data_IF_421623148494
#
_entry.id   IF_421623148494
#
_cell.length_a   1.000
_cell.length_b   1.000
_cell.length_c   1.000
_cell.angle_alpha   90.00
_cell.angle_beta   90.00
_cell.angle_gamma   90.00
#
_symmetry.space_group_name_H-M   'P 1'
#
loop_
_entity.id
_entity.type
_entity.pdbx_description
1 polymer ?
#
# COMPACT_ATOMS: atom_id res chain seq x y z
N UNK A 1 -37.60 -26.72 -16.41
CA UNK A 1 -39.17 -26.33 -16.60
C UNK A 1 -38.24 -25.51 -17.27
N UNK A 2 -38.86 -24.51 -18.31
CA UNK A 2 -38.15 -23.55 -18.83
C UNK A 2 -38.96 -22.33 -19.00
N UNK A 3 -38.70 -21.41 -18.57
CA UNK A 3 -39.70 -20.39 -17.83
C UNK A 3 -39.38 -19.29 -18.72
N UNK A 4 -40.57 -19.07 -20.04
CA UNK A 4 -40.66 -18.16 -20.97
C UNK A 4 -41.11 -16.66 -20.31
N UNK A 5 -40.23 -15.72 -20.15
CA UNK A 5 -40.60 -14.22 -19.81
C UNK A 5 -41.47 -13.63 -20.91
N UNK A 6 -42.55 -12.87 -20.90
CA UNK A 6 -43.71 -12.28 -21.79
C UNK A 6 -42.91 -11.79 -23.34
N UNK A 7 -42.01 -11.71 -22.94
CA UNK A 7 -40.99 -10.76 -24.25
C UNK A 7 -40.05 -12.17 -25.29
N UNK A 8 -40.49 -13.43 -25.53
CA UNK A 8 -39.82 -14.15 -25.94
C UNK A 8 -38.09 -14.09 -25.72
N UNK A 9 -38.06 -13.43 -24.69
CA UNK A 9 -36.60 -13.13 -23.46
C UNK A 9 -35.92 -14.81 -23.25
N UNK A 10 -35.03 -15.73 -24.01
CA UNK A 10 -34.83 -17.04 -23.48
C UNK A 10 -33.80 -16.52 -22.71
N UNK A 11 -33.83 -16.51 -21.15
CA UNK A 11 -32.75 -16.41 -19.90
C UNK A 11 -31.60 -17.47 -20.30
N UNK A 12 -32.06 -18.80 -20.51
CA UNK A 12 -31.59 -19.99 -20.69
C UNK A 12 -30.45 -20.02 -21.84
N UNK A 13 -31.26 -19.20 -22.78
CA UNK A 13 -29.93 -19.50 -24.32
C UNK A 13 -29.05 -18.46 -24.19
N UNK A 14 -29.47 -17.56 -23.56
CA UNK A 14 -28.28 -16.53 -22.65
C UNK A 14 -27.03 -16.65 -21.78
N UNK A 15 -27.42 -17.61 -20.90
CA UNK A 15 -26.59 -17.90 -20.02
C UNK A 15 -25.58 -18.98 -20.64
N UNK A 16 -26.11 -19.95 -21.61
CA UNK A 16 -25.32 -20.62 -22.34
C UNK A 16 -24.36 -19.98 -23.42
N UNK A 17 -24.75 -18.71 -23.85
CA UNK A 17 -23.92 -17.59 -24.38
C UNK A 17 -22.02 -17.84 -24.14
N UNK A 18 -21.27 -18.75 -24.25
CA UNK A 18 -19.70 -19.09 -23.44
C UNK A 18 -18.68 -17.84 -24.37
N UNK A 19 -19.43 -16.97 -24.96
CA UNK A 19 -18.73 -16.19 -25.91
C UNK A 19 -17.94 -14.47 -25.14
N UNK A 20 -17.76 -14.92 -24.04
CA UNK A 20 -17.44 -13.76 -22.46
C UNK A 20 -16.65 -14.89 -21.44
N UNK A 21 -16.40 -16.00 -22.44
CA UNK A 21 -15.28 -16.86 -20.81
C UNK A 21 -14.31 -15.54 -20.81
N UNK A 22 -14.11 -14.37 -20.20
CA UNK A 22 -13.15 -13.90 -19.64
C UNK A 22 -11.92 -14.85 -18.62
N UNK A 23 -10.89 -14.80 -18.88
CA UNK A 23 -9.58 -15.34 -18.28
C UNK A 23 -10.10 -15.31 -17.07
N UNK A 24 -10.75 -15.95 -16.18
CA UNK A 24 -11.26 -15.71 -14.47
C UNK A 24 -9.72 -15.64 -13.61
N UNK A 25 -8.93 -15.88 -13.94
CA UNK A 25 -7.50 -15.75 -13.22
C UNK A 25 -7.09 -14.29 -12.60
N UNK A 26 -7.47 -13.62 -13.58
CA UNK A 26 -6.59 -12.32 -13.48
C UNK A 26 -7.88 -10.96 -12.89
N UNK A 27 -9.32 -11.59 -12.11
CA UNK A 27 -10.12 -10.54 -12.22
C UNK A 27 -10.51 -10.15 -10.45
N UNK A 28 -10.65 -9.32 -9.91
CA UNK A 28 -11.26 -9.27 -8.94
C UNK A 28 -12.86 -9.58 -8.58
N UNK A 29 -13.16 -10.25 -7.86
CA UNK A 29 -13.76 -11.46 -7.02
C UNK A 29 -14.95 -10.12 -6.54
N UNK A 30 -14.44 -9.34 -6.33
CA UNK A 30 -15.50 -8.00 -5.97
C UNK A 30 -15.82 -7.34 -6.86
N UNK A 31 -15.40 -6.44 -7.54
CA UNK A 31 -15.40 -5.79 -8.45
C UNK A 31 -15.40 -6.28 -10.03
N UNK A 32 -15.14 -7.36 -10.20
CA UNK A 32 -15.66 -7.87 -11.70
C UNK A 32 -14.29 -7.01 -12.43
N UNK A 33 -13.46 -6.38 -11.79
CA UNK A 33 -12.39 -5.47 -12.64
C UNK A 33 -10.91 -6.22 -12.64
N UNK A 34 -10.03 -6.25 -13.33
CA UNK A 34 -9.09 -6.71 -13.64
C UNK A 34 -8.11 -6.22 -12.60
N UNK A 35 -7.27 -7.13 -12.09
CA UNK A 35 -6.34 -7.52 -11.08
C UNK A 35 -5.30 -6.08 -10.76
N UNK A 36 -4.94 -5.28 -9.94
CA UNK A 36 -4.29 -4.28 -9.65
C UNK A 36 -2.64 -4.69 -9.12
N UNK A 37 -2.14 -4.63 -9.50
CA UNK A 37 -0.14 -4.45 -9.17
C UNK A 37 -0.21 -5.57 -7.73
N UNK A 38 -1.07 -5.03 -6.49
CA UNK A 38 -1.29 -4.92 -5.50
C UNK A 38 -2.22 -6.01 -4.98
N UNK A 39 -2.45 -6.94 -5.97
CA UNK A 39 -4.29 -7.21 -5.25
C UNK A 39 -3.86 -8.67 -4.23
N UNK A 40 -4.53 -8.72 -3.34
CA UNK A 40 -4.55 -9.28 -2.01
C UNK A 40 -5.04 -10.69 -2.65
N UNK A 41 -4.91 -12.35 -2.13
CA UNK A 41 -4.89 -13.31 -2.08
C UNK A 41 -5.60 -13.53 -0.70
N UNK A 42 -6.43 -14.20 -0.23
CA UNK A 42 -6.71 -14.68 1.10
C UNK A 42 -6.71 -15.91 1.22
N UNK A 43 -6.43 -16.81 2.34
CA UNK A 43 -6.65 -17.84 2.86
C UNK A 43 -7.17 -18.88 1.76
N UNK A 44 -8.99 -18.60 1.55
CA UNK A 44 -9.60 -19.14 1.11
C UNK A 44 -8.98 -19.30 -0.51
N UNK A 45 -8.14 -18.94 -0.90
CA UNK A 45 -7.83 -18.18 -2.59
C UNK A 45 -8.54 -17.32 -3.14
N UNK A 46 -9.13 -17.00 -2.96
CA UNK A 46 -10.11 -15.59 -3.38
C UNK A 46 -9.02 -14.22 -3.49
N UNK A 47 -8.96 -14.15 -4.79
CA UNK A 47 -8.21 -12.67 -5.50
C UNK A 47 -9.14 -11.17 -5.29
N UNK A 48 -8.67 -10.30 -4.79
CA UNK A 48 -9.39 -8.94 -4.20
C UNK A 48 -8.15 -8.02 -4.75
N UNK A 49 -8.92 -6.54 -5.35
CA UNK A 49 -7.88 -5.63 -5.54
C UNK A 49 -8.35 -4.90 -4.42
N UNK A 50 -6.38 -4.55 -3.96
CA UNK A 50 -6.78 -4.13 -2.58
C UNK A 50 -7.61 -3.07 -1.98
N UNK A 51 -7.70 -1.83 -2.63
CA UNK A 51 -8.43 -0.78 -2.52
C UNK A 51 -9.99 -1.32 -1.75
N UNK A 52 -10.72 -2.21 -2.79
CA UNK A 52 -12.32 -2.74 -2.40
C UNK A 52 -12.23 -3.66 -1.76
N UNK A 53 -11.19 -4.49 -1.44
CA UNK A 53 -11.31 -5.11 -0.09
C UNK A 53 -11.12 -4.82 1.18
N UNK A 54 -10.19 -3.46 1.37
CA UNK A 54 -9.90 -2.49 2.50
C UNK A 54 -11.09 -2.21 2.62
N UNK A 55 -12.00 -1.47 2.08
CA UNK A 55 -13.16 -0.65 1.85
C UNK A 55 -14.58 -1.76 2.31
N UNK A 56 -14.65 -3.08 2.04
CA UNK A 56 -15.30 -3.78 2.06
C UNK A 56 -14.89 -4.38 3.71
N UNK A 57 -13.82 -4.49 4.09
CA UNK A 57 -13.58 -5.05 5.58
C UNK A 57 -13.95 -4.24 6.56
N UNK A 58 -13.84 -2.43 6.27
CA UNK A 58 -13.82 -1.67 6.88
C UNK A 58 -15.48 -1.73 7.29
N UNK A 59 -16.57 -1.70 6.36
CA UNK A 59 -17.75 -1.58 6.47
C UNK A 59 -18.06 -2.94 7.71
N UNK A 60 -17.61 -3.87 7.31
CA UNK A 60 -17.67 -5.15 7.61
C UNK A 60 -17.84 -5.12 9.37
N UNK A 61 -16.63 -4.03 9.58
CA UNK A 61 -15.98 -4.15 10.80
C UNK A 61 -16.59 -2.86 11.78
N UNK A 62 -16.81 -1.61 10.74
CA UNK A 62 -17.51 -0.76 11.43
C UNK A 62 -18.80 -0.76 11.07
N UNK A 63 -19.39 -1.22 9.89
CA UNK A 63 -21.09 -0.65 9.70
C UNK A 63 -21.61 -1.76 9.94
N UNK A 64 -21.44 -2.59 11.42
CA UNK A 64 -21.65 -3.73 11.89
C UNK A 64 -23.61 -3.96 11.39
N UNK A 65 -23.56 -4.54 10.86
CA UNK A 65 -25.21 -5.50 10.20
C UNK A 65 -25.63 -6.57 10.78
N UNK A 66 -26.56 -6.95 11.81
CA UNK A 66 -26.67 -8.41 12.06
C UNK A 66 -27.17 -9.45 11.09
N UNK A 67 -27.55 -9.14 10.27
CA UNK A 67 -28.02 -9.78 8.82
C UNK A 67 -26.84 -10.28 8.07
N UNK A 68 -25.71 -9.29 7.80
CA UNK A 68 -24.30 -9.53 7.43
C UNK A 68 -23.60 -10.61 8.18
N UNK A 69 -23.44 -9.79 9.66
CA UNK A 69 -22.89 -10.55 10.57
C UNK A 69 -23.35 -11.44 11.42
N UNK A 70 -23.39 -12.38 11.15
CA UNK A 70 -23.93 -13.51 11.74
C UNK A 70 -23.15 -14.36 13.06
N UNK A 71 -21.32 -13.67 12.95
CA UNK A 71 -20.54 -13.69 14.10
C UNK A 71 -20.04 -11.95 14.15
N UNK A 72 -19.80 -11.61 15.39
CA UNK A 72 -18.79 -11.17 15.39
C UNK A 72 -17.40 -11.36 15.14
N UNK A 73 -16.55 -10.78 13.96
CA UNK A 73 -15.34 -10.85 14.01
C UNK A 73 -14.23 -10.01 15.20
N UNK A 74 -12.97 -11.21 15.38
CA UNK A 74 -12.18 -10.80 16.40
C UNK A 74 -10.88 -9.52 15.51
N UNK A 75 -10.86 -9.06 16.83
CA UNK A 75 -9.48 -7.82 16.44
C UNK A 75 -8.67 -8.16 15.56
N UNK A 76 -8.10 -9.13 14.71
CA UNK A 76 -7.04 -9.86 14.11
C UNK A 76 -7.82 -10.61 13.09
N UNK A 77 -9.28 -11.00 13.02
CA UNK A 77 -9.92 -11.73 12.12
C UNK A 77 -10.64 -10.46 11.08
N UNK A 78 -10.74 -10.98 9.60
CA UNK A 78 -11.36 -10.90 8.47
C UNK A 78 -12.15 -11.96 7.93
N UNK A 79 -13.23 -11.41 7.44
CA UNK A 79 -13.64 -12.39 6.83
C UNK A 79 -13.87 -12.05 5.22
N UNK A 80 -13.56 -13.26 4.37
CA UNK A 80 -13.63 -13.29 3.34
C UNK A 80 -15.32 -12.52 2.24
N UNK A 81 -15.13 -11.60 1.86
CA UNK A 81 -16.30 -10.88 1.24
C UNK A 81 -16.91 -12.13 0.25
N UNK A 82 -16.56 -12.86 -0.80
CA UNK A 82 -16.93 -13.57 -1.31
C UNK A 82 -17.43 -15.20 -0.62
N UNK A 83 -16.19 -16.10 -0.12
CA UNK A 83 -17.38 -17.00 0.64
C UNK A 83 -17.46 -17.15 2.10
N UNK A 84 -17.27 -16.03 2.69
CA UNK A 84 -17.63 -15.37 4.14
C UNK A 84 -16.56 -16.50 5.04
N UNK A 85 -15.68 -16.51 4.59
CA UNK A 85 -14.38 -17.55 5.73
C UNK A 85 -13.98 -16.48 6.25
N UNK A 86 -13.68 -16.98 7.74
CA UNK A 86 -12.71 -16.65 8.62
C UNK A 86 -11.18 -16.67 7.83
N UNK A 87 -10.38 -15.28 7.97
CA UNK A 87 -9.26 -15.24 7.75
C UNK A 87 -8.46 -14.61 8.99
N UNK A 88 -7.24 -15.23 9.11
CA UNK A 88 -6.74 -14.75 10.49
C UNK A 88 -5.27 -13.87 10.28
N UNK A 89 -5.18 -12.39 10.50
CA UNK A 89 -4.74 -11.44 10.12
C UNK A 89 -5.60 -10.16 9.60
N UNK A 90 -4.99 -8.64 9.53
CA UNK A 90 -5.11 -7.71 9.01
C UNK A 90 -4.64 -8.17 7.71
N UNK A 91 -5.05 -6.75 6.82
CA UNK A 91 -4.25 -6.61 5.49
C UNK A 91 -3.05 -5.81 5.83
N UNK A 92 -2.13 -6.13 5.08
CA UNK A 92 -0.33 -5.32 5.17
C UNK A 92 -1.37 -3.91 4.72
N UNK A 93 -0.33 -3.10 5.71
CA UNK A 93 -0.66 -1.55 5.13
C UNK A 93 -0.15 -1.63 4.00
N UNK A 94 -0.54 -1.21 2.76
CA UNK A 94 0.41 -0.37 1.69
C UNK A 94 -0.05 0.91 1.67
N UNK A 95 1.23 1.56 1.38
CA UNK A 95 0.98 3.11 1.47
C UNK A 95 0.45 3.97 0.08
N UNK A 96 1.30 3.43 -1.03
CA UNK A 96 0.79 3.60 -2.50
C UNK A 96 -0.69 3.26 -2.93
N UNK A 97 -1.24 2.68 -2.57
CA UNK A 97 -3.04 2.74 -2.55
C UNK A 97 -4.05 3.09 -1.32
N UNK A 98 -3.03 3.91 0.03
CA UNK A 98 -4.47 4.59 0.94
C UNK A 98 -3.57 5.78 1.40
N UNK A 99 -4.68 6.59 1.15
CA UNK A 99 -4.22 8.05 1.32
C UNK A 99 -3.67 8.35 3.03
N UNK A 100 -3.82 7.49 3.78
CA UNK A 100 -3.37 7.37 5.10
C UNK A 100 -2.13 6.89 5.20
N UNK A 101 -1.28 7.49 6.30
CA UNK A 101 0.39 7.06 6.36
C UNK A 101 0.32 6.15 7.69
N UNK A 102 -0.68 6.02 8.32
CA UNK A 102 -0.99 4.87 9.42
C UNK A 102 -1.75 3.64 8.76
N UNK A 103 -2.21 3.75 7.67
CA UNK A 103 -3.44 2.62 7.59
C UNK A 103 -4.60 2.70 8.46
N UNK A 104 -5.50 1.42 8.09
CA UNK A 104 -6.63 1.87 8.45
C UNK A 104 -6.71 0.44 9.80
N UNK A 105 -7.35 1.82 11.33
CA UNK A 105 -7.30 0.65 12.25
C UNK A 105 -7.72 -0.55 11.94
N UNK A 106 -7.92 -1.93 12.64
CA UNK A 106 -8.52 -2.74 13.00
C UNK A 106 -8.96 -3.46 11.28
N UNK A 107 -8.39 -3.22 10.42
CA UNK A 107 -8.54 -3.25 8.78
C UNK A 107 -7.08 -3.87 8.47
N UNK A 108 -6.20 -3.18 8.46
CA UNK A 108 -4.62 -3.07 8.15
C UNK A 108 -3.45 -2.97 9.24
N UNK A 109 -2.29 -4.12 9.14
CA UNK A 109 -1.61 -3.68 10.19
C UNK A 109 0.07 -3.71 9.45
N UNK A 110 0.97 -3.21 10.41
CA UNK A 110 2.09 -3.58 10.00
C UNK A 110 2.87 -5.05 10.33
N UNK A 111 2.26 -5.83 11.57
CA UNK A 111 3.20 -6.56 12.32
C UNK A 111 2.27 -7.97 12.19
N UNK A 112 0.52 -7.92 12.49
CA UNK A 112 -0.50 -8.66 12.37
C UNK A 112 -0.77 -8.64 11.06
N UNK A 113 -0.29 -9.55 9.98
CA UNK A 113 -1.11 -9.00 8.54
C UNK A 113 -0.90 -10.71 7.77
N UNK A 114 -1.41 -10.43 7.39
CA UNK A 114 -1.83 -11.84 6.29
C UNK A 114 -0.54 -11.82 5.05
N UNK A 115 -0.17 -12.73 5.26
CA UNK A 115 1.43 -12.45 4.15
C UNK A 115 0.85 -12.01 2.71
N UNK A 116 1.73 -10.93 2.31
CA UNK A 116 1.57 -10.69 0.61
C UNK A 116 2.84 -11.08 -0.30
N UNK A 117 3.77 -9.97 -0.47
CA UNK A 117 4.81 -10.11 -1.35
C UNK A 117 6.12 -9.69 -0.72
N UNK A 118 6.90 -10.66 -1.39
CA UNK A 118 8.42 -10.57 -0.74
C UNK A 118 9.18 -9.21 -0.88
N UNK A 119 9.87 -8.79 -0.44
CA UNK A 119 10.76 -7.73 -0.60
C UNK A 119 11.97 -7.98 -0.92
N UNK A 120 12.55 -7.74 -2.66
CA UNK A 120 13.35 -7.68 -3.10
C UNK A 120 14.54 -6.87 -2.85
N UNK A 121 14.73 -5.92 -1.52
CA UNK A 121 15.88 -5.39 -1.33
C UNK A 121 17.23 -6.07 -0.80
N UNK A 122 18.04 -5.53 -1.73
CA UNK A 122 19.42 -6.16 -0.86
C UNK A 122 20.37 -4.82 -0.39
N UNK A 123 20.62 -5.98 0.68
CA UNK A 123 21.45 -4.87 2.13
C UNK A 123 22.46 -4.34 1.31
N UNK A 124 22.87 -3.11 1.20
CA UNK A 124 23.72 -2.24 1.15
C UNK A 124 25.44 -2.35 2.16
N UNK A 125 24.73 -2.47 3.23
CA UNK A 125 25.51 -2.47 4.51
C UNK A 125 25.15 -3.26 5.64
N UNK A 126 25.84 -3.57 6.36
CA UNK A 126 26.00 -4.00 8.03
C UNK A 126 25.98 -5.64 8.02
N UNK A 127 25.63 -6.21 8.77
CA UNK A 127 26.12 -7.43 9.15
C UNK A 127 25.45 -8.54 7.74
N UNK A 128 24.62 -8.56 7.38
CA UNK A 128 23.83 -8.79 6.11
C UNK A 128 24.05 -8.37 4.74
N UNK A 129 25.41 -7.74 4.46
CA UNK A 129 25.44 -7.09 3.24
C UNK A 129 25.49 -8.02 2.27
N UNK A 130 24.64 -7.85 0.87
CA UNK A 130 24.76 -8.61 0.07
C UNK A 130 23.25 -9.10 -0.10
N UNK A 131 22.61 -9.61 1.46
CA UNK A 131 21.00 -10.46 1.27
C UNK A 131 20.16 -9.87 1.38
N UNK A 132 19.24 -10.51 1.26
CA UNK A 132 17.72 -10.01 0.70
C UNK A 132 17.49 -9.68 2.17
N UNK A 133 15.84 -8.78 2.26
CA UNK A 133 15.35 -8.16 3.11
C UNK A 133 14.31 -9.77 3.40
N UNK A 134 13.52 -9.89 2.73
CA UNK A 134 12.61 -11.43 3.41
C UNK A 134 11.49 -11.30 3.72
N UNK A 135 11.16 -9.60 3.95
CA UNK A 135 9.79 -9.32 4.63
C UNK A 135 8.85 -9.79 3.80
N UNK A 136 7.14 -10.62 4.37
CA UNK A 136 6.52 -10.57 3.61
C UNK A 136 5.43 -9.73 3.30
N UNK A 137 5.67 -8.28 3.86
CA UNK A 137 4.44 -7.79 3.34
C UNK A 137 5.14 -6.12 2.87
N UNK A 138 5.89 -7.20 1.61
CA UNK A 138 6.61 -6.15 0.72
C UNK A 138 5.01 -5.54 -0.38
N UNK A 139 5.01 -4.33 -1.03
CA UNK A 139 4.25 -4.18 -2.15
C UNK A 139 4.88 -3.38 -3.55
N UNK A 140 4.18 -3.55 -4.42
CA UNK A 140 4.47 -3.33 -5.83
C UNK A 140 4.95 -1.67 -6.02
N UNK A 141 5.54 -1.00 -6.47
CA UNK A 141 5.47 0.34 -6.93
C UNK A 141 6.21 0.60 -8.19
N UNK A 142 6.21 1.92 -8.64
CA UNK A 142 7.25 1.77 -9.77
C UNK A 142 9.08 1.70 -9.54
N UNK A 143 9.13 1.81 -8.40
CA UNK A 143 10.99 1.47 -7.98
C UNK A 143 11.06 0.06 -7.79
N UNK A 144 10.11 -1.00 -7.80
CA UNK A 144 10.33 -2.16 -7.89
C UNK A 144 9.44 -2.80 -6.30
N UNK A 145 9.28 -4.35 -5.97
CA UNK A 145 8.29 -4.45 -4.57
C UNK A 145 9.50 -4.42 -3.42
N UNK A 146 9.22 -4.01 -2.65
CA UNK A 146 9.96 -3.47 -1.69
C UNK A 146 8.80 -3.16 -0.02
N UNK A 147 9.33 -3.35 0.97
CA UNK A 147 9.06 -3.12 2.18
C UNK A 147 8.54 -1.68 2.23
N UNK A 148 7.65 -1.05 3.34
CA UNK A 148 7.58 0.04 3.57
C UNK A 148 8.78 1.05 4.02
N UNK A 149 9.66 0.10 4.86
CA UNK A 149 11.32 0.79 5.64
C UNK A 149 11.84 0.80 3.98
N UNK A 150 12.15 -0.23 3.21
CA UNK A 150 13.27 -0.30 2.34
C UNK A 150 13.02 0.56 0.95
N UNK A 151 11.28 0.74 1.18
CA UNK A 151 10.66 1.90 -0.30
C UNK A 151 10.75 3.34 0.26
N UNK A 152 10.64 3.84 1.50
CA UNK A 152 11.35 4.89 2.40
C UNK A 152 12.57 5.14 1.96
N UNK A 153 13.32 4.30 2.27
CA UNK A 153 14.65 4.43 1.80
C UNK A 153 15.00 4.36 0.62
N UNK A 154 14.61 4.47 -0.94
CA UNK A 154 14.58 4.39 -1.88
C UNK A 154 14.32 5.78 -2.44
N UNK A 155 13.36 5.88 -2.03
CA UNK A 155 12.72 7.28 -2.64
C UNK A 155 13.41 8.56 -1.58
N UNK A 156 14.38 8.30 -0.59
CA UNK A 156 15.09 9.40 -0.11
C UNK A 156 16.56 9.27 -0.56
N UNK A 157 16.51 8.18 -1.20
CA UNK A 157 18.18 8.12 -1.60
C UNK A 157 17.85 8.78 -3.45
N UNK A 158 16.55 8.46 -3.70
CA UNK A 158 16.91 9.53 -5.30
C UNK A 158 16.65 11.04 -4.64
N UNK A 159 15.58 11.24 -4.09
CA UNK A 159 15.57 13.13 -3.45
C UNK A 159 17.09 13.06 -3.23
N UNK A 160 17.51 12.61 -2.64
CA UNK A 160 18.96 12.63 -2.31
C UNK A 160 19.53 13.23 -3.60
N UNK A 161 20.00 12.20 -4.87
CA UNK A 161 20.42 12.51 -5.70
C UNK A 161 20.23 13.86 -6.88
N UNK A 162 18.53 13.90 -6.76
CA UNK A 162 17.84 15.30 -6.84
C UNK A 162 18.33 16.18 -6.67
N UNK A 163 18.56 16.54 -5.51
CA UNK A 163 18.63 17.53 -4.76
C UNK A 163 20.24 17.94 -4.69
N UNK A 164 21.17 16.69 -4.84
CA UNK A 164 22.21 17.02 -5.22
C UNK A 164 22.67 17.50 -6.45
N UNK A 165 21.82 16.94 -7.62
CA UNK A 165 21.82 17.79 -8.86
C UNK A 165 21.48 18.91 -9.02
N UNK A 166 20.37 19.48 -8.21
CA UNK A 166 19.61 20.38 -8.25
C UNK A 166 20.30 21.84 -7.31
N UNK A 167 20.98 21.30 -6.55
CA UNK A 167 21.28 22.31 -5.75
C UNK A 167 23.41 21.72 -5.07
N UNK A 168 24.16 21.61 -6.28
CA UNK A 168 25.09 21.04 -5.64
C UNK A 168 25.77 22.13 -4.94
N UNK A 169 25.66 23.54 -4.89
CA UNK A 169 26.93 24.87 -4.22
C UNK A 169 26.20 24.31 -2.85
N UNK A 170 25.36 23.74 -1.98
CA UNK A 170 24.78 23.39 -0.86
C UNK A 170 25.49 22.20 -0.17
N UNK A 171 25.52 20.79 -1.12
CA UNK A 171 26.27 19.84 -0.66
C UNK A 171 27.69 20.10 -0.87
N UNK A 172 28.47 21.57 -1.37
CA UNK A 172 29.87 21.79 -1.10
C UNK A 172 29.89 22.44 0.29
N UNK A 173 29.02 23.18 0.15
CA UNK A 173 29.63 23.76 1.87
C UNK A 173 29.70 23.19 2.82
N UNK A 174 30.19 24.02 3.98
CA UNK A 174 30.56 23.46 5.77
C UNK A 174 29.35 23.12 6.18
N UNK A 175 29.52 22.92 7.44
CA UNK A 175 27.93 23.06 8.17
C UNK A 175 27.60 24.10 8.59
N UNK A 176 29.07 24.80 8.97
CA UNK A 176 29.10 26.22 9.49
C UNK A 176 28.37 27.20 8.71
N UNK A 177 28.97 27.26 7.50
CA UNK A 177 28.14 28.24 6.08
C UNK A 177 26.81 27.17 6.06
N UNK A 178 26.10 26.63 5.88
CA UNK A 178 24.90 26.12 6.37
C UNK A 178 24.32 26.48 6.96
N UNK A 179 24.85 26.90 8.76
CA UNK A 179 23.99 27.03 9.67
C UNK A 179 23.57 28.80 9.81
N UNK A 180 24.76 29.56 8.85
CA UNK A 180 24.59 30.51 8.42
C UNK A 180 23.41 31.36 7.95
N UNK A 181 22.90 30.38 6.63
CA UNK A 181 21.58 30.48 5.76
C UNK A 181 20.60 30.84 6.16
N UNK A 182 20.11 29.39 7.53
CA UNK A 182 19.07 29.66 8.47
C UNK A 182 18.79 30.70 8.70
N UNK A 183 17.76 31.68 8.68
CA UNK A 183 17.08 32.83 9.91
C UNK A 183 16.40 32.90 10.97
N UNK A 184 17.32 33.71 11.50
CA UNK A 184 17.35 33.30 13.05
C UNK A 184 15.98 33.48 13.70
N UNK A 185 15.11 33.75 13.08
CA UNK A 185 13.75 34.30 13.25
C UNK A 185 12.93 33.75 13.59
N UNK A 186 13.25 32.08 13.14
CA UNK A 186 12.32 30.79 13.79
C UNK A 186 13.13 30.34 14.77
N UNK A 187 12.43 30.88 15.78
CA UNK A 187 13.13 29.83 17.02
C UNK A 187 12.90 28.10 17.17
N UNK A 188 13.56 27.97 15.81
CA UNK A 188 13.73 26.80 15.32
C UNK A 188 14.90 25.51 16.38
N UNK A 189 14.92 24.61 16.80
CA UNK A 189 16.14 23.47 17.05
C UNK A 189 16.79 23.36 15.71
N UNK A 190 17.87 24.29 15.76
CA UNK A 190 19.01 23.73 14.64
C UNK A 190 19.71 22.28 14.58
N UNK A 191 19.38 21.48 13.70
CA UNK A 191 20.24 19.75 13.62
C UNK A 191 21.54 20.02 13.57
N UNK A 192 22.16 19.40 14.13
CA UNK A 192 23.70 19.13 14.07
C UNK A 192 24.04 18.16 13.07
N UNK A 193 23.52 17.47 11.88
CA UNK A 193 23.56 16.42 11.03
C UNK A 193 23.73 17.70 9.78
N UNK A 194 24.43 17.78 8.32
CA UNK A 194 24.82 18.30 7.45
C UNK A 194 23.25 17.95 6.66
N UNK A 195 23.33 16.75 6.54
CA UNK A 195 21.92 16.47 5.84
C UNK A 195 20.43 16.62 6.05
N UNK A 196 20.46 16.76 7.83
CA UNK A 196 19.28 17.43 7.92
C UNK A 196 19.15 19.30 7.84
N UNK A 197 20.00 19.95 7.73
CA UNK A 197 20.62 21.24 7.26
C UNK A 197 20.22 21.60 6.43
N UNK A 198 20.43 20.73 5.10
CA UNK A 198 19.82 20.82 3.83
C UNK A 198 18.95 20.31 4.03
N UNK A 199 18.10 19.78 4.23
CA UNK A 199 16.84 19.31 4.13
C UNK A 199 15.91 20.72 4.76
N UNK A 200 16.64 21.15 5.62
CA UNK A 200 15.56 22.56 6.33
C UNK A 200 15.42 23.78 5.31
N UNK A 201 17.10 23.96 4.90
CA UNK A 201 17.01 24.47 3.90
C UNK A 201 16.01 24.96 2.61
N UNK A 202 16.06 23.27 2.27
CA UNK A 202 15.53 23.34 0.82
C UNK A 202 13.88 23.34 1.13
N UNK A 203 13.56 22.70 2.33
CA UNK A 203 12.46 23.18 3.25
C UNK A 203 11.54 24.66 2.74
N UNK A 204 12.55 25.31 3.65
CA UNK A 204 12.49 26.72 3.98
C UNK A 204 11.88 27.58 2.06
N UNK A 205 12.98 27.08 1.51
CA UNK A 205 13.00 27.54 -0.01
C UNK A 205 11.54 27.44 -0.76
N UNK A 206 11.49 26.48 -0.62
CA UNK A 206 9.81 26.17 -1.06
C UNK A 206 8.45 27.17 -0.28
N UNK A 207 8.56 27.65 1.30
CA UNK A 207 7.33 28.38 1.36
C UNK A 207 7.93 29.93 1.16
N UNK A 208 9.10 29.90 0.49
CA UNK A 208 9.34 31.59 -0.34
C UNK A 208 8.81 31.80 -1.24
N UNK A 209 8.20 30.85 -2.12
CA UNK A 209 7.54 31.38 -3.32
C UNK A 209 6.27 31.18 -3.04
#
# INVERSE_FOLDING_TARGET
MNYIIEDNFDFWKELEDDTSICNDENICMLTKTPLTKNYITLLCGHKFNYKCLVDEIFTTKYNYNRYDNQRKLQKYEIRCPYCRSINYGLLPTIKTELNSESGVTGVTSKNKHIPHRTCRFVMKRGKRKGESCNSNHAYDDVNGTFCQKHHRCIINEKRDLENKSNHPELFKKKCKELTELIPKTYNLKIPKKKADLIDLILKESFYKK
#
